data_IF_003552134834
#
_entry.id   IF_003552134834
#
_cell.length_a   1.000
_cell.length_b   1.000
_cell.length_c   1.000
_cell.angle_alpha   90.00
_cell.angle_beta   90.00
_cell.angle_gamma   90.00
#
_symmetry.space_group_name_H-M   'P 1'
#
loop_
_entity.id
_entity.type
_entity.pdbx_description
1 polymer ?
#
# COMPACT_ATOMS: atom_id res chain seq x y z
N UNK A 1 3.86 -5.18 -15.19
CA UNK A 1 5.30 -5.33 -14.89
C UNK A 1 5.65 -5.80 -13.74
N UNK A 2 5.10 -5.55 -12.09
CA UNK A 2 5.08 -6.55 -10.80
C UNK A 2 4.54 -6.92 -10.86
N UNK A 3 2.77 -7.37 -11.24
CA UNK A 3 2.76 -8.75 -11.12
C UNK A 3 3.37 -10.07 -11.79
N UNK A 4 3.83 -9.66 -12.92
CA UNK A 4 4.89 -10.42 -13.44
C UNK A 4 6.57 -10.95 -12.71
N UNK A 5 6.88 -9.61 -12.05
CA UNK A 5 8.06 -9.79 -10.86
C UNK A 5 7.65 -10.46 -9.84
N UNK A 6 6.43 -10.48 -9.26
CA UNK A 6 5.39 -11.51 -7.94
C UNK A 6 5.37 -12.32 -8.50
N UNK A 7 4.97 -12.70 -9.66
CA UNK A 7 5.33 -14.61 -9.95
C UNK A 7 6.42 -15.14 -10.30
N UNK A 8 7.55 -14.53 -10.74
CA UNK A 8 9.10 -14.64 -10.87
C UNK A 8 9.29 -14.72 -9.33
N UNK A 9 9.57 -13.86 -8.54
CA UNK A 9 10.53 -13.95 -6.92
C UNK A 9 9.19 -15.42 -6.80
N UNK A 10 7.65 -15.35 -6.32
CA UNK A 10 7.18 -16.78 -6.08
C UNK A 10 7.49 -17.96 -6.55
N UNK A 11 8.33 -17.84 -7.66
CA UNK A 11 8.65 -19.23 -8.43
C UNK A 11 9.85 -19.29 -7.91
N UNK A 12 10.80 -18.46 -7.66
CA UNK A 12 12.42 -18.75 -7.25
C UNK A 12 12.28 -19.09 -5.72
N UNK A 13 11.23 -18.53 -4.70
CA UNK A 13 10.79 -19.18 -3.82
C UNK A 13 10.74 -20.67 -3.84
N UNK A 14 9.68 -21.28 -3.86
CA UNK A 14 9.68 -23.16 -4.51
C UNK A 14 10.92 -23.38 -5.07
N UNK A 15 11.55 -22.81 -6.21
CA UNK A 15 12.77 -23.54 -6.47
C UNK A 15 13.72 -23.80 -5.39
N UNK A 16 13.67 -22.83 -4.19
CA UNK A 16 14.49 -22.66 -3.35
C UNK A 16 14.39 -23.83 -1.73
N UNK A 17 12.86 -23.79 -2.06
CA UNK A 17 11.93 -24.82 -1.13
C UNK A 17 12.39 -26.41 -2.04
N UNK A 18 12.29 -27.11 -2.93
CA UNK A 18 12.63 -28.15 -3.26
C UNK A 18 14.22 -28.68 -2.96
N UNK A 19 14.91 -27.49 -3.35
CA UNK A 19 16.53 -27.64 -3.51
C UNK A 19 17.49 -27.82 -2.13
N UNK A 20 16.66 -26.90 -1.26
CA UNK A 20 17.31 -26.87 0.27
C UNK A 20 16.07 -27.10 1.51
N UNK A 21 16.50 -27.93 1.96
CA UNK A 21 15.87 -28.41 3.08
C UNK A 21 15.14 -27.30 3.90
N UNK A 22 16.31 -26.45 4.29
CA UNK A 22 16.50 -25.56 5.66
C UNK A 22 15.37 -24.40 5.18
N UNK A 23 14.53 -23.97 3.90
CA UNK A 23 13.57 -23.34 3.69
C UNK A 23 12.06 -24.29 3.95
N UNK A 24 11.95 -25.35 3.95
CA UNK A 24 10.47 -25.83 3.86
C UNK A 24 9.60 -25.08 5.45
N UNK A 25 10.23 -24.78 6.58
CA UNK A 25 9.95 -24.34 7.15
C UNK A 25 9.84 -22.26 7.04
N UNK A 26 9.09 -22.05 7.47
CA UNK A 26 9.07 -20.54 7.99
C UNK A 26 9.75 -19.32 7.93
N UNK A 27 10.46 -19.11 6.62
CA UNK A 27 11.71 -17.99 7.08
C UNK A 27 11.27 -16.78 7.55
N UNK A 28 11.52 -16.21 8.45
CA UNK A 28 11.32 -14.48 8.71
C UNK A 28 11.92 -13.42 7.74
N UNK A 29 12.74 -13.44 6.58
CA UNK A 29 13.11 -13.01 5.76
C UNK A 29 13.22 -13.08 4.20
N UNK A 30 12.45 -13.86 3.93
CA UNK A 30 11.78 -14.56 2.82
C UNK A 30 12.54 -13.92 1.14
N UNK A 31 12.39 -12.66 1.28
CA UNK A 31 13.03 -11.60 0.19
C UNK A 31 14.35 -11.61 0.42
N UNK A 32 15.00 -11.87 1.55
CA UNK A 32 16.43 -11.38 1.89
C UNK A 32 17.14 -12.82 1.59
N UNK A 33 16.39 -14.01 1.62
CA UNK A 33 17.31 -15.33 1.67
C UNK A 33 16.75 -15.80 0.08
N UNK A 34 16.26 -14.91 -0.85
CA UNK A 34 15.97 -15.40 -2.21
C UNK A 34 17.38 -14.54 -2.89
N UNK A 35 17.72 -13.80 -2.57
CA UNK A 35 18.63 -12.37 -2.66
C UNK A 35 20.00 -13.02 -2.34
N UNK A 36 20.15 -13.79 -1.08
CA UNK A 36 21.09 -14.32 -0.45
C UNK A 36 21.84 -15.39 -1.52
N UNK A 37 21.02 -16.43 -2.03
CA UNK A 37 21.22 -16.92 -2.68
C UNK A 37 21.89 -17.29 -4.09
N UNK A 38 21.98 -16.55 -4.99
CA UNK A 38 22.34 -15.95 -6.35
C UNK A 38 24.19 -15.07 -5.54
N UNK A 39 23.49 -13.82 -4.98
CA UNK A 39 24.65 -12.81 -4.85
C UNK A 39 25.41 -12.48 -3.55
N UNK A 40 25.24 -13.84 -2.86
CA UNK A 40 25.79 -13.97 -1.64
C UNK A 40 25.26 -12.61 -0.45
N UNK A 41 26.27 -12.65 0.69
CA UNK A 41 25.78 -11.56 1.53
C UNK A 41 25.88 -10.10 1.18
N UNK A 42 26.55 -9.99 0.31
CA UNK A 42 26.42 -8.55 -0.50
C UNK A 42 25.18 -7.94 -1.26
N UNK A 43 24.41 -9.04 -1.93
CA UNK A 43 22.67 -9.20 -2.42
C UNK A 43 22.23 -8.79 -1.26
N UNK A 44 22.44 -10.04 -0.11
CA UNK A 44 21.63 -9.77 1.13
C UNK A 44 21.66 -8.20 1.43
N UNK A 45 22.75 -7.61 1.97
CA UNK A 45 22.73 -5.95 2.28
C UNK A 45 21.75 -5.64 1.40
N UNK A 46 21.81 -5.69 -0.21
CA UNK A 46 21.11 -4.58 -0.81
C UNK A 46 19.74 -4.68 -0.79
N UNK A 47 19.63 -5.57 -0.89
CA UNK A 47 18.16 -6.38 -0.83
C UNK A 47 17.89 -5.81 0.43
N UNK A 48 17.99 -5.64 1.52
CA UNK A 48 17.71 -5.29 3.07
C UNK A 48 17.16 -3.52 2.65
N UNK A 49 18.06 -3.38 2.34
CA UNK A 49 18.34 -1.58 1.54
C UNK A 49 17.09 -1.28 1.33
N UNK A 50 17.32 -1.82 -0.11
CA UNK A 50 15.78 -1.36 -0.91
C UNK A 50 14.30 -2.01 -0.21
N UNK A 51 14.27 -2.73 0.31
CA UNK A 51 12.69 -3.06 1.19
C UNK A 51 12.92 -2.23 2.26
N UNK A 52 13.45 -1.77 2.88
CA UNK A 52 13.72 -0.78 4.03
C UNK A 52 13.40 0.44 3.56
N UNK A 53 13.68 1.22 1.95
CA UNK A 53 13.72 2.21 1.73
C UNK A 53 12.00 2.30 1.55
N UNK A 54 11.42 1.37 0.73
CA UNK A 54 10.30 1.21 0.30
C UNK A 54 9.42 1.62 1.20
N UNK A 55 9.52 0.53 2.15
CA UNK A 55 8.51 -0.13 3.54
C UNK A 55 8.47 1.29 4.13
N UNK A 56 9.89 2.36 4.63
CA UNK A 56 9.51 3.75 5.47
C UNK A 56 8.83 4.75 4.32
N UNK A 57 9.19 4.60 3.34
CA UNK A 57 8.87 5.86 2.57
C UNK A 57 7.07 5.47 2.24
N UNK A 58 6.57 4.03 1.88
CA UNK A 58 5.25 4.17 2.03
C UNK A 58 4.27 4.46 2.93
N UNK A 59 5.15 4.25 4.23
CA UNK A 59 4.44 3.95 5.88
C UNK A 59 4.66 5.91 6.05
N UNK A 60 5.60 6.23 5.83
CA UNK A 60 5.18 8.14 5.52
C UNK A 60 4.35 8.66 4.71
N UNK A 61 4.15 7.99 3.30
CA UNK A 61 3.02 8.26 2.87
C UNK A 61 1.57 8.23 3.23
N UNK A 62 1.40 7.13 4.06
CA UNK A 62 0.40 6.36 4.92
C UNK A 62 -0.08 7.61 5.73
N UNK A 63 0.84 8.29 6.55
CA UNK A 63 0.42 8.86 7.74
C UNK A 63 0.13 10.89 6.64
N UNK A 64 0.85 10.88 5.78
CA UNK A 64 0.54 12.33 5.10
C UNK A 64 -0.86 12.16 4.90
N UNK A 65 -1.41 11.23 3.90
CA UNK A 65 -2.59 10.77 3.63
C UNK A 65 -3.54 10.72 4.67
N UNK A 66 -3.11 10.18 5.71
CA UNK A 66 -4.02 10.16 7.28
C UNK A 66 -4.54 12.10 7.12
N UNK A 67 -3.55 12.02 7.32
CA UNK A 67 -3.34 13.79 8.09
C UNK A 67 -4.09 15.25 6.81
N UNK A 68 -3.71 14.67 6.14
CA UNK A 68 -5.36 15.18 4.73
C UNK A 68 -6.39 14.82 4.54
N UNK A 69 -6.67 13.46 5.15
CA UNK A 69 -7.99 13.35 5.34
C UNK A 69 -8.76 13.67 6.46
N UNK A 70 -7.85 14.32 7.49
CA UNK A 70 -8.48 14.67 9.07
C UNK A 70 -8.14 15.80 8.34
N UNK A 71 -7.55 16.98 7.69
CA UNK A 71 -7.50 18.41 7.39
C UNK A 71 -8.76 18.68 6.54
N UNK A 72 -8.74 18.29 5.80
CA UNK A 72 -9.59 18.45 4.47
C UNK A 72 -11.07 17.99 4.78
N UNK A 73 -11.03 17.00 5.16
CA UNK A 73 -12.43 15.99 5.19
C UNK A 73 -13.16 15.84 6.49
N UNK A 74 -12.51 15.92 7.97
CA UNK A 74 -12.99 15.73 9.22
C UNK A 74 -12.79 17.00 9.63
N UNK A 75 -11.69 17.47 10.15
CA UNK A 75 -11.48 18.44 11.36
C UNK A 75 -10.71 19.18 10.72
N UNK A 76 -11.17 20.61 9.79
CA UNK A 76 -10.34 21.55 9.60
C UNK A 76 -9.68 22.83 10.79
N UNK A 77 -9.32 22.04 11.64
CA UNK A 77 -9.10 23.12 12.92
C UNK A 77 -7.81 23.64 13.09
N UNK A 78 -6.81 21.96 12.52
CA UNK A 78 -5.62 22.11 12.34
C UNK A 78 -5.00 22.23 11.64
N UNK A 79 -3.57 22.81 10.99
CA UNK A 79 -2.87 22.29 9.88
C UNK A 79 -2.12 20.77 9.71
N UNK A 80 -2.12 20.72 8.50
CA UNK A 80 -1.54 19.29 8.05
C UNK A 80 -0.13 19.08 8.90
N UNK A 81 0.93 19.79 9.39
CA UNK A 81 1.55 19.68 9.71
C UNK A 81 1.68 18.85 11.73
N UNK A 82 0.94 19.58 11.97
CA UNK A 82 -0.02 19.18 13.36
C UNK A 82 -0.37 17.31 13.16
N UNK A 83 -1.44 17.69 11.90
CA UNK A 83 -1.98 16.42 11.60
C UNK A 83 -1.45 15.19 11.62
N UNK A 84 -0.01 15.77 10.78
CA UNK A 84 1.25 14.25 10.78
C UNK A 84 1.92 13.94 12.21
N UNK A 85 1.94 14.78 13.08
CA UNK A 85 2.83 14.52 14.39
C UNK A 85 2.12 14.06 15.24
N UNK A 86 0.35 14.39 15.21
CA UNK A 86 -0.70 13.65 15.96
C UNK A 86 -0.89 11.92 15.21
N UNK A 87 -0.97 11.98 13.82
CA UNK A 87 -1.09 10.55 13.60
C UNK A 87 0.30 9.87 13.75
N UNK A 88 1.44 10.36 13.35
CA UNK A 88 2.31 9.84 14.03
C UNK A 88 2.53 9.45 15.01
N UNK A 89 2.46 9.78 16.64
CA UNK A 89 2.15 9.51 17.74
C UNK A 89 1.24 9.03 18.08
N UNK A 90 -0.13 8.92 17.45
CA UNK A 90 -1.15 7.52 17.73
C UNK A 90 -0.29 6.03 17.23
N UNK A 91 -0.11 6.30 16.01
CA UNK A 91 0.04 5.12 15.31
C UNK A 91 1.52 4.53 15.57
N UNK A 92 2.54 4.89 16.79
CA UNK A 92 3.54 4.90 16.91
C UNK A 92 3.68 4.08 18.53
N UNK A 93 2.64 3.58 19.39
CA UNK A 93 2.25 2.99 20.01
C UNK A 93 1.29 1.95 19.80
N UNK A 94 0.52 1.39 18.81
CA UNK A 94 0.14 0.81 17.94
C UNK A 94 1.14 -0.07 17.10
N UNK A 95 2.54 0.52 16.62
CA UNK A 95 3.10 -0.15 16.43
C UNK A 95 3.50 -1.25 16.96
N UNK A 96 4.04 -1.31 17.99
CA UNK A 96 4.34 -2.21 19.37
C UNK A 96 3.44 -3.11 19.76
N UNK A 97 2.19 -3.35 19.47
CA UNK A 97 1.53 -4.35 19.13
C UNK A 97 1.66 -5.21 18.38
N UNK A 98 1.77 -6.46 18.63
CA UNK A 98 2.43 -7.54 17.76
C UNK A 98 0.82 -7.46 16.76
N UNK A 99 1.58 -8.31 15.35
CA UNK A 99 0.76 -8.17 14.40
C UNK A 99 0.00 -9.35 14.57
N UNK A 100 -1.41 -8.99 14.00
CA UNK A 100 -2.71 -9.81 14.17
C UNK A 100 -2.74 -10.87 13.01
N UNK A 101 -1.68 -11.61 13.31
CA UNK A 101 -1.62 -12.78 11.84
C UNK A 101 -2.72 -13.81 11.67
N UNK A 102 -3.59 -13.68 12.65
CA UNK A 102 -4.91 -14.38 12.60
C UNK A 102 -6.75 -13.24 12.17
N UNK A 103 -5.83 -12.56 11.89
CA UNK A 103 -6.98 -11.24 11.58
C UNK A 103 -6.89 -10.98 10.00
N UNK A 104 -7.32 -12.04 9.31
CA UNK A 104 -7.36 -12.10 7.91
C UNK A 104 -8.70 -11.46 6.82
N UNK A 105 -9.71 -11.38 8.40
CA UNK A 105 -10.78 -10.54 8.00
C UNK A 105 -10.79 -8.86 7.85
N UNK A 106 -9.69 -8.45 8.99
CA UNK A 106 -9.56 -6.85 8.43
C UNK A 106 -8.87 -6.75 6.83
N UNK A 107 -7.80 -7.50 5.92
CA UNK A 107 -7.83 -7.53 4.75
C UNK A 107 -9.22 -7.34 3.73
N UNK A 108 -9.99 -8.29 3.96
CA UNK A 108 -11.44 -8.09 3.18
C UNK A 108 -12.04 -6.97 3.56
N UNK A 109 -12.10 -6.66 4.68
CA UNK A 109 -13.14 -5.45 5.44
C UNK A 109 -12.50 -3.94 4.34
N UNK A 110 -11.28 -3.83 4.27
CA UNK A 110 -10.11 -3.00 3.65
C UNK A 110 -10.43 -2.87 2.52
N UNK A 111 -10.31 -3.95 1.39
CA UNK A 111 -10.69 -4.67 0.28
C UNK A 111 -12.28 -4.09 0.14
N UNK A 112 -13.37 -4.19 0.32
CA UNK A 112 -14.65 -3.60 0.51
C UNK A 112 -14.70 -2.31 0.79
N UNK A 113 -14.21 -1.35 1.64
CA UNK A 113 -13.91 0.15 1.99
C UNK A 113 -13.71 0.77 0.92
N UNK A 114 -12.38 -0.22 0.20
CA UNK A 114 -11.55 0.83 -0.49
C UNK A 114 -12.72 0.59 -1.86
N UNK A 115 -13.61 -0.25 -1.81
CA UNK A 115 -14.13 -0.19 -3.56
C UNK A 115 -15.42 0.13 -3.24
N UNK A 116 -15.94 0.42 -1.79
CA UNK A 116 -17.06 1.42 -1.55
C UNK A 116 -16.30 2.87 -1.97
N UNK A 117 -15.39 3.09 -1.52
CA UNK A 117 -14.92 4.66 -1.73
C UNK A 117 -14.42 4.54 -3.32
N UNK A 118 -14.16 3.62 -4.40
CA UNK A 118 -14.03 3.72 -5.24
C UNK A 118 -14.90 4.24 -5.65
N UNK A 119 -16.59 3.51 -6.18
CA UNK A 119 -17.56 3.69 -6.59
C UNK A 119 -17.65 5.25 -5.85
N UNK A 120 -17.68 5.66 -4.83
CA UNK A 120 -18.48 6.86 -4.04
C UNK A 120 -17.74 7.93 -5.01
N UNK A 121 -16.56 7.55 -4.59
CA UNK A 121 -15.65 8.97 -5.76
C UNK A 121 -16.44 9.04 -7.33
N UNK A 122 -15.98 7.79 -7.63
CA UNK A 122 -16.89 8.01 -9.05
C UNK A 122 -18.11 8.17 -9.30
N UNK A 123 -18.92 7.78 -8.87
CA UNK A 123 -20.26 8.78 -8.86
C UNK A 123 -20.35 10.39 -8.01
N UNK A 124 -19.48 10.38 -7.38
CA UNK A 124 -19.81 12.08 -6.97
C UNK A 124 -18.29 12.95 -8.12
N UNK A 125 -17.96 12.38 -8.95
CA UNK A 125 -17.31 12.52 -10.40
C UNK A 125 -18.18 13.01 -11.43
N UNK A 126 -19.10 12.04 -11.91
CA UNK A 126 -20.44 11.96 -12.54
C UNK A 126 -20.88 12.95 -12.27
N UNK A 127 -21.64 13.05 -10.96
CA UNK A 127 -22.75 14.35 -10.26
C UNK A 127 -22.49 15.63 -10.47
N UNK A 128 -20.58 15.97 -10.19
CA UNK A 128 -20.16 17.32 -10.37
C UNK A 128 -19.42 17.53 -11.90
N UNK A 129 -19.65 16.90 -12.93
CA UNK A 129 -19.67 16.72 -14.12
C UNK A 129 -19.67 18.81 -14.60
N UNK A 130 -21.26 18.81 -13.98
CA UNK A 130 -21.15 20.09 -14.75
C UNK A 130 -20.61 21.06 -14.27
N UNK A 131 -19.88 21.09 -13.06
CA UNK A 131 -18.85 22.54 -12.12
C UNK A 131 -17.66 22.36 -13.36
N UNK A 132 -17.53 21.91 -14.29
CA UNK A 132 -15.91 21.26 -14.75
C UNK A 132 -16.18 21.61 -16.43
N UNK A 133 -17.54 21.84 -16.87
CA UNK A 133 -17.70 22.46 -18.24
C UNK A 133 -16.21 22.78 -19.22
N UNK A 134 -15.55 23.61 -18.46
CA UNK A 134 -14.36 24.47 -19.36
C UNK A 134 -13.27 23.55 -19.03
N UNK A 135 -13.03 22.25 -18.10
CA UNK A 135 -12.01 21.67 -17.95
C UNK A 135 -10.68 21.59 -19.52
N UNK A 136 -9.40 21.86 -19.21
CA UNK A 136 -8.53 21.82 -19.98
C UNK A 136 -7.30 20.63 -19.93
N UNK A 137 -6.60 20.36 -20.97
CA UNK A 137 -5.45 19.32 -20.70
C UNK A 137 -4.39 19.90 -21.07
N UNK A 138 -3.19 19.26 -20.73
CA UNK A 138 -1.86 19.55 -20.54
C UNK A 138 -0.88 18.24 -20.83
N UNK A 139 -0.08 18.82 -21.94
CA UNK A 139 0.91 17.54 -22.43
C UNK A 139 1.64 17.44 -21.35
N UNK A 140 2.08 16.11 -20.78
CA UNK A 140 2.77 15.78 -19.70
C UNK A 140 4.30 16.45 -20.16
N UNK A 141 4.78 17.32 -18.71
CA UNK A 141 5.81 17.74 -19.24
C UNK A 141 6.94 16.58 -18.38
N UNK A 142 8.37 16.46 -19.04
CA UNK A 142 9.58 15.54 -17.92
C UNK A 142 8.90 15.28 -16.75
N UNK A 143 8.97 16.49 -16.07
CA UNK A 143 8.43 16.87 -14.61
C UNK A 143 7.19 15.80 -14.10
N UNK A 144 6.49 16.32 -14.75
CA UNK A 144 4.74 15.99 -14.27
C UNK A 144 4.75 14.43 -14.79
N UNK A 145 5.66 14.04 -15.92
CA UNK A 145 5.49 12.63 -16.23
C UNK A 145 5.82 11.57 -15.44
N UNK A 146 7.16 12.25 -14.76
CA UNK A 146 8.11 11.39 -13.90
C UNK A 146 7.13 11.50 -12.63
N UNK A 147 6.70 12.31 -12.05
CA UNK A 147 5.84 12.03 -11.01
C UNK A 147 4.43 11.13 -11.05
N UNK A 148 3.98 11.57 -12.23
CA UNK A 148 2.64 11.02 -12.64
C UNK A 148 2.96 9.43 -12.73
N UNK A 149 4.47 9.26 -13.14
CA UNK A 149 5.09 7.50 -12.88
C UNK A 149 5.27 7.33 -11.30
N UNK A 150 6.12 7.93 -10.51
CA UNK A 150 6.15 7.30 -9.38
C UNK A 150 4.99 7.29 -8.30
N UNK A 151 3.81 8.54 -8.95
CA UNK A 151 2.57 7.65 -7.68
C UNK A 151 1.98 6.47 -8.16
N UNK A 152 1.85 6.13 -10.08
CA UNK A 152 2.03 4.63 -10.68
C UNK A 152 2.64 3.89 -9.67
N UNK A 153 4.06 3.95 -9.26
CA UNK A 153 4.73 2.87 -8.91
C UNK A 153 4.34 2.63 -7.84
N UNK A 154 4.15 3.81 -6.80
CA UNK A 154 3.67 3.70 -5.73
C UNK A 154 2.47 2.55 -5.38
N UNK A 155 1.49 2.79 -6.16
CA UNK A 155 0.19 2.68 -6.19
C UNK A 155 0.20 0.68 -6.72
N UNK A 156 1.30 0.77 -7.60
CA UNK A 156 1.14 -1.07 -7.92
C UNK A 156 2.12 -1.31 -7.04
N UNK A 157 2.81 -0.59 -5.80
CA UNK A 157 4.04 -1.09 -5.20
C UNK A 157 3.66 -2.16 -4.07
N UNK A 158 4.37 -2.66 -3.91
CA UNK A 158 4.28 -3.89 -2.54
C UNK A 158 5.29 -5.20 -3.20
N UNK A 159 5.93 -5.46 -4.24
CA UNK A 159 6.38 -6.38 -4.47
C UNK A 159 7.67 -7.17 -3.39
N UNK A 160 7.98 -6.64 -2.33
CA UNK A 160 8.60 -6.55 -1.44
C UNK A 160 7.86 -7.55 -0.45
N UNK A 161 7.04 -7.69 -0.34
CA UNK A 161 6.26 -8.18 0.65
C UNK A 161 5.60 -8.94 0.13
N UNK A 162 5.44 -9.47 -1.10
CA UNK A 162 5.26 -10.92 -2.01
C UNK A 162 5.93 -12.01 -1.19
N UNK A 163 7.33 -12.29 -1.28
CA UNK A 163 7.29 -13.46 -0.30
C UNK A 163 6.80 -13.96 0.90
N UNK A 164 6.72 -12.60 1.97
CA UNK A 164 6.24 -12.99 2.95
C UNK A 164 4.74 -13.70 2.70
N UNK A 165 3.78 -12.85 1.81
CA UNK A 165 2.33 -13.51 1.75
C UNK A 165 2.55 -14.61 1.28
N UNK A 166 3.34 -14.85 0.31
CA UNK A 166 3.49 -15.99 -0.37
C UNK A 166 3.72 -17.54 1.13
N UNK A 167 5.05 -17.01 1.89
CA UNK A 167 5.36 -18.08 2.95
C UNK A 167 4.51 -18.80 3.63
N UNK A 168 3.53 -17.59 3.93
CA UNK A 168 2.06 -17.36 4.76
C UNK A 168 0.85 -18.15 4.18
N UNK A 169 1.35 -18.82 2.96
CA UNK A 169 -0.41 -19.27 2.22
C UNK A 169 -0.04 -20.38 2.29
N UNK A 170 -1.24 -21.55 2.89
CA UNK A 170 -1.67 -22.76 3.11
C UNK A 170 -1.10 -23.59 1.72
N UNK A 171 -1.45 -23.15 0.44
CA UNK A 171 -0.37 -23.71 -0.41
C UNK A 171 -0.04 -22.55 -1.76
N UNK A 172 1.64 -22.50 -1.13
CA UNK A 172 2.50 -21.39 -2.08
C UNK A 172 2.00 -21.88 -3.63
N UNK A 173 1.75 -22.89 -3.86
CA UNK A 173 1.56 -22.61 -5.87
C UNK A 173 0.78 -21.89 -6.37
N UNK A 174 -0.66 -21.72 -5.52
CA UNK A 174 -2.08 -20.40 -6.27
C UNK A 174 -0.99 -19.12 -5.92
N UNK A 175 -0.01 -18.83 -5.54
CA UNK A 175 0.31 -17.39 -5.03
C UNK A 175 0.34 -16.43 -6.80
N UNK A 176 0.50 -17.57 -7.59
CA UNK A 176 0.94 -16.66 -9.27
C UNK A 176 -0.59 -16.36 -9.23
N UNK A 177 -1.64 -17.32 -9.14
CA UNK A 177 -3.01 -16.93 -9.28
C UNK A 177 -3.48 -16.05 -8.50
N UNK A 178 -3.19 -15.87 -7.18
CA UNK A 178 -3.61 -14.97 -6.39
C UNK A 178 -3.04 -13.49 -6.48
N UNK A 179 -1.64 -13.49 -6.95
CA UNK A 179 -1.18 -12.32 -7.47
C UNK A 179 -1.91 -12.14 -9.02
N UNK A 180 -2.53 -12.28 -9.87
CA UNK A 180 -3.63 -12.57 -11.07
C UNK A 180 -4.42 -11.57 -10.96
N UNK A 181 -5.64 -12.02 -9.84
CA UNK A 181 -6.82 -11.91 -8.97
C UNK A 181 -6.38 -10.73 -8.67
N UNK A 182 -5.74 -10.47 -7.77
CA UNK A 182 -5.84 -8.95 -7.24
C UNK A 182 -5.34 -8.15 -7.78
N UNK A 183 -4.33 -8.40 -8.40
CA UNK A 183 -3.95 -6.89 -10.07
C UNK A 183 -5.39 -6.68 -10.63
N UNK A 184 -5.76 -7.63 -11.45
CA UNK A 184 -7.27 -7.58 -12.09
C UNK A 184 -8.11 -6.54 -10.93
N UNK A 185 -8.34 -6.90 -10.20
CA UNK A 185 -9.45 -6.40 -9.45
C UNK A 185 -8.88 -4.63 -8.89
N UNK A 186 -7.29 -4.48 -8.40
CA UNK A 186 -7.07 -3.29 -8.79
C UNK A 186 -7.00 -2.61 -9.98
N UNK A 187 -6.63 -2.75 -10.90
CA UNK A 187 -7.24 -2.23 -12.32
C UNK A 187 -8.76 -2.30 -12.50
N UNK A 188 -9.46 -2.64 -12.08
CA UNK A 188 -11.35 -2.97 -12.43
C UNK A 188 -11.39 -1.57 -11.05
N UNK A 189 -10.80 -1.59 -10.19
CA UNK A 189 -11.41 -0.32 -9.05
C UNK A 189 -10.60 1.20 -9.73
N UNK A 190 -8.78 1.22 -9.96
CA UNK A 190 -8.58 2.51 -10.46
C UNK A 190 -8.55 2.51 -11.32
N UNK A 191 -9.13 2.24 -12.50
CA UNK A 191 -9.07 2.84 -14.06
C UNK A 191 -10.50 3.72 -14.15
N UNK A 192 -11.98 2.33 -13.56
CA UNK A 192 -12.83 4.00 -13.47
C UNK A 192 -12.76 5.04 -13.34
N UNK A 193 -11.97 5.20 -12.34
CA UNK A 193 -11.67 6.21 -11.05
C UNK A 193 -10.90 7.16 -11.84
N UNK A 194 -9.26 7.06 -12.07
CA UNK A 194 -8.97 7.89 -12.69
C UNK A 194 -9.07 8.23 -14.57
N UNK A 195 -9.87 7.66 -15.14
CA UNK A 195 -10.39 7.89 -16.15
C UNK A 195 -11.60 8.57 -16.23
N UNK A 196 -12.53 8.73 -15.37
CA UNK A 196 -13.56 9.78 -15.15
C UNK A 196 -12.84 10.79 -14.07
N UNK A 197 -12.04 10.99 -13.60
CA UNK A 197 -11.66 12.06 -12.79
C UNK A 197 -10.73 13.06 -13.83
N UNK A 198 -10.46 12.18 -14.68
CA UNK A 198 -9.05 12.76 -15.90
C UNK A 198 -10.36 13.53 -16.55
N UNK A 199 -11.09 12.81 -17.43
CA UNK A 199 -12.11 13.33 -18.28
C UNK A 199 -12.85 14.29 -18.11
N UNK A 200 -13.28 14.34 -16.38
CA UNK A 200 -14.27 15.39 -16.00
C UNK A 200 -13.41 16.55 -15.40
N UNK A 201 -12.25 16.69 -14.69
CA UNK A 201 -11.26 17.39 -14.10
C UNK A 201 -10.40 18.13 -14.64
N UNK A 202 -10.08 17.50 -15.77
CA UNK A 202 -8.73 17.79 -16.59
C UNK A 202 -7.51 17.69 -15.51
N UNK A 203 -7.23 19.06 -16.16
CA UNK A 203 -5.88 19.31 -15.15
C UNK A 203 -5.85 19.81 -13.77
N UNK A 204 -7.16 19.52 -13.13
CA UNK A 204 -7.61 20.43 -11.82
C UNK A 204 -7.98 19.55 -10.62
N UNK A 205 -7.59 18.17 -11.51
CA UNK A 205 -7.72 17.43 -10.35
C UNK A 205 -6.19 17.50 -9.27
N UNK A 206 -7.30 17.08 -8.26
CA UNK A 206 -6.16 17.24 -7.23
C UNK A 206 -5.27 16.25 -7.00
N UNK A 207 -4.30 16.38 -5.93
CA UNK A 207 -3.13 14.53 -5.84
C UNK A 207 -4.11 13.96 -5.18
N UNK A 208 -4.97 14.21 -4.58
CA UNK A 208 -5.61 13.25 -3.56
C UNK A 208 -7.39 13.37 -4.53
N UNK A 209 -7.78 12.48 -5.33
CA UNK A 209 -8.71 12.51 -5.62
C UNK A 209 -10.33 12.49 -4.85
N UNK A 210 -10.35 11.54 -3.65
CA UNK A 210 -11.02 11.76 -2.69
C UNK A 210 -11.51 13.13 -2.14
N UNK A 211 -10.44 13.61 -2.00
CA UNK A 211 -10.04 15.20 -1.51
C UNK A 211 -10.99 16.16 -2.70
N UNK A 212 -10.75 15.86 -4.31
CA UNK A 212 -11.12 16.43 -5.18
C UNK A 212 -12.17 16.38 -5.43
N UNK A 213 -13.40 15.91 -4.99
CA UNK A 213 -14.87 15.53 -4.49
C UNK A 213 -15.42 16.56 -3.55
N UNK A 214 -16.58 17.05 -3.89
CA UNK A 214 -17.17 17.49 -2.62
C UNK A 214 -17.36 16.67 -0.93
N UNK A 215 -16.31 17.21 -0.55
CA UNK A 215 -15.79 17.02 0.98
C UNK A 215 -17.33 17.23 1.67
N UNK A 216 -18.07 17.73 1.55
CA UNK A 216 -18.91 18.34 2.20
C UNK A 216 -19.73 17.35 2.67
N UNK A 217 -19.98 16.59 1.82
CA UNK A 217 -21.07 15.44 1.27
C UNK A 217 -20.90 14.45 2.40
N UNK A 218 -22.08 13.91 3.16
CA UNK A 218 -21.90 12.96 4.11
C UNK A 218 -21.59 11.51 3.91
N UNK A 219 -21.73 11.60 2.58
CA UNK A 219 -20.71 10.11 1.52
C UNK A 219 -19.86 10.10 1.99
N UNK A 220 -18.96 11.04 1.52
CA UNK A 220 -17.54 11.41 1.28
C UNK A 220 -17.01 11.08 2.20
N UNK A 221 -17.73 12.13 3.45
CA UNK A 221 -16.95 11.80 4.69
C UNK A 221 -17.22 10.13 5.25
N UNK A 222 -17.99 9.72 5.02
CA UNK A 222 -17.99 8.05 5.50
C UNK A 222 -17.28 7.32 4.39
N UNK A 223 -16.73 7.83 3.02
CA UNK A 223 -16.01 7.37 2.21
C UNK A 223 -14.28 7.86 3.01
N UNK A 224 -14.09 8.56 3.58
CA UNK A 224 -12.79 9.31 4.09
C UNK A 224 -12.50 8.96 5.31
N UNK A 225 -13.52 8.51 6.08
CA UNK A 225 -13.76 7.52 7.40
C UNK A 225 -12.79 6.43 7.13
N UNK A 226 -13.43 5.13 6.51
CA UNK A 226 -13.12 4.43 5.95
C UNK A 226 -11.61 4.02 5.08
N UNK A 227 -11.67 5.07 4.83
CA UNK A 227 -10.11 5.03 4.20
C UNK A 227 -9.01 5.35 5.24
N UNK A 228 -9.48 6.54 6.21
CA UNK A 228 -8.52 6.38 7.54
C UNK A 228 -8.65 5.43 8.01
N UNK A 229 -9.28 4.52 8.33
CA UNK A 229 -9.28 3.27 9.14
C UNK A 229 -8.50 2.49 8.53
N UNK A 230 -8.73 2.01 6.63
CA UNK A 230 -8.21 1.48 6.13
C UNK A 230 -6.28 1.49 6.37
N UNK A 231 -6.00 2.83 6.10
CA UNK A 231 -4.52 3.23 6.05
C UNK A 231 -4.13 2.84 7.37
N UNK A 232 -4.80 3.19 8.16
CA UNK A 232 -4.15 2.75 9.73
C UNK A 232 -3.71 1.29 9.70
N UNK A 233 -4.74 0.54 9.15
CA UNK A 233 -4.58 -0.90 9.24
C UNK A 233 -3.23 -1.36 8.69
N UNK A 234 -3.53 -0.82 7.44
CA UNK A 234 -2.18 -1.06 6.14
C UNK A 234 -1.03 -0.50 6.81
N UNK A 235 -0.80 0.48 7.63
CA UNK A 235 0.24 1.06 8.04
C UNK A 235 1.09 0.15 9.14
N UNK A 236 -0.02 -0.51 9.86
CA UNK A 236 0.96 -1.64 11.07
C UNK A 236 0.87 -2.83 10.56
N UNK A 237 0.27 -3.36 9.60
CA UNK A 237 0.76 -4.31 8.71
C UNK A 237 2.38 -3.93 7.67
N UNK A 238 2.34 -3.10 7.13
CA UNK A 238 3.35 -2.60 6.28
C UNK A 238 4.29 -2.30 7.09
N UNK A 239 4.92 -1.71 8.35
CA UNK A 239 5.61 -1.26 9.67
C UNK A 239 5.92 -2.69 9.68
N UNK A 240 5.50 -3.99 9.99
CA UNK A 240 5.93 -4.79 11.09
C UNK A 240 7.22 -5.57 10.75
N UNK A 241 7.25 -5.78 9.52
CA UNK A 241 8.83 -6.37 8.83
C UNK A 241 10.05 -5.11 9.07
N UNK A 242 9.70 -4.00 9.32
CA UNK A 242 10.84 -2.76 9.39
C UNK A 242 11.47 -3.43 11.42
N UNK A 243 10.21 -3.57 12.51
CA UNK A 243 10.36 -4.05 13.90
C UNK A 243 10.93 -5.29 14.29
N UNK A 244 11.09 -6.44 13.02
CA UNK A 244 11.20 -7.42 12.96
C UNK A 244 12.64 -7.56 12.35
N UNK A 245 12.99 -6.91 11.55
CA UNK A 245 14.42 -6.36 11.19
C UNK A 245 15.48 -5.88 12.26
N UNK A 246 15.01 -5.07 12.85
CA UNK A 246 15.71 -4.27 14.26
C UNK A 246 15.25 -5.56 14.93
N UNK A 247 14.88 -5.80 15.60
CA UNK A 247 14.50 -7.36 16.71
C UNK A 247 15.83 -7.56 16.59
N UNK A 248 15.58 -8.58 15.16
CA UNK A 248 16.67 -9.68 14.59
C UNK A 248 18.51 -8.95 14.48
N UNK A 249 18.37 -7.12 14.31
CA UNK A 249 19.22 -6.62 14.37
C UNK A 249 20.08 -6.83 16.27
N UNK A 250 19.49 -6.46 16.88
CA UNK A 250 19.35 -5.76 18.39
C UNK A 250 19.64 -7.36 19.04
N UNK A 251 19.38 -8.78 18.66
CA UNK A 251 18.86 -10.01 19.08
C UNK A 251 18.28 -9.87 20.44
N UNK A 252 17.31 -9.16 20.35
CA UNK A 252 15.80 -9.25 21.46
C UNK A 252 14.93 -9.86 21.01
N UNK A 253 14.74 -11.54 21.57
CA UNK A 253 14.08 -11.86 21.10
C UNK A 253 12.53 -11.20 21.08
N UNK A 254 12.14 -11.57 19.81
CA UNK A 254 10.51 -10.78 20.18
C UNK A 254 9.57 -12.06 20.40
N UNK A 255 8.19 -11.95 20.96
CA UNK A 255 7.83 -12.67 21.89
C UNK A 255 7.23 -13.59 20.63
N UNK A 256 6.89 -15.20 20.95
CA UNK A 256 6.33 -16.40 20.55
C UNK A 256 5.76 -16.41 19.76
N UNK A 257 4.53 -15.19 18.98
CA UNK A 257 3.50 -15.45 18.50
C UNK A 257 3.73 -14.58 17.39
N UNK A 258 4.40 -15.27 16.16
CA UNK A 258 4.79 -14.52 15.06
C UNK A 258 4.68 -15.47 14.32
#
# INVERSE_FOLDING_TARGET
MIGFSGTRLGLSWVIMEERWPKFKEASRMPYMDIAEIPLGNKGRKIALFCVLATIVGGTIVFIILIAGFMHEGLVPVLSICEWVLITAGILLPFTWLGTPKDFWQASIIAVIATAIACVVIFIMILVQSDQHENSYYQNPTLWTFSLGFGAILFAFGGASVFPTIQNDMADRSQFSKSVVIAFSGLLAMYLPVTVAGYAVQGYEVGDNILLSVDVTSGVVKAAIVLQVVNLLGTYLITFNPIGQTFEGLFKVEGSKYA
#
